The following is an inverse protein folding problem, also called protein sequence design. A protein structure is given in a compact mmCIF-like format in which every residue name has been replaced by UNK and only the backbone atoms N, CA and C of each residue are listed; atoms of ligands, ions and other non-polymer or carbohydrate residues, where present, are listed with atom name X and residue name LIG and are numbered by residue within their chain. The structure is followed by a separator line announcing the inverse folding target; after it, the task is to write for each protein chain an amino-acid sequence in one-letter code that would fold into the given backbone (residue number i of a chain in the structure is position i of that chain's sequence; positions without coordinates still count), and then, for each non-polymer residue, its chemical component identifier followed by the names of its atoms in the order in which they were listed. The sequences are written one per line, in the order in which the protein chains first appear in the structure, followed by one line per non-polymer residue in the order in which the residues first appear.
data_IF_382383165410
#
_entry.id   IF_382383165410
#
_cell.length_a   1.000
_cell.length_b   1.000
_cell.length_c   1.000
_cell.angle_alpha   90.00
_cell.angle_beta   90.00
_cell.angle_gamma   90.00
#
_symmetry.space_group_name_H-M   'P 1'
#
loop_
_entity.id
_entity.type
_entity.pdbx_description
1 polymer ?
#
# COMPACT_ATOMS: atom_id res chain seq x y z
N UNK A 1 19.33 25.37 9.07
CA UNK A 1 17.68 24.43 9.48
C UNK A 1 16.97 25.72 8.36
N UNK A 2 16.55 26.63 8.15
CA UNK A 2 15.57 27.19 7.20
C UNK A 2 15.92 26.79 5.62
N UNK A 3 17.29 26.67 5.18
CA UNK A 3 17.97 26.30 3.86
C UNK A 3 16.92 25.47 3.38
N UNK A 4 17.04 24.13 4.35
CA UNK A 4 16.53 23.03 4.11
C UNK A 4 14.65 22.85 3.33
N UNK A 5 14.13 23.75 4.30
CA UNK A 5 12.89 24.01 4.37
C UNK A 5 12.35 24.91 3.13
N UNK A 6 13.08 25.64 3.19
CA UNK A 6 12.44 26.50 1.98
C UNK A 6 12.98 25.53 0.67
N UNK A 7 14.32 25.17 0.30
CA UNK A 7 14.66 24.28 -1.01
C UNK A 7 13.05 22.97 -0.68
N UNK A 8 13.23 22.56 -0.22
CA UNK A 8 12.00 21.38 -0.16
C UNK A 8 10.38 21.98 -0.55
N UNK A 9 10.20 23.15 -0.34
CA UNK A 9 8.92 24.26 -0.62
C UNK A 9 9.14 24.49 -1.90
N UNK A 10 10.88 25.21 -2.32
CA UNK A 10 10.28 25.30 -3.41
C UNK A 10 10.37 24.04 -5.00
N UNK A 11 11.02 23.23 -4.22
CA UNK A 11 10.81 22.22 -5.13
C UNK A 11 9.83 21.22 -5.79
N UNK A 12 8.80 21.59 -4.40
CA UNK A 12 7.43 20.64 -4.38
C UNK A 12 6.49 21.41 -4.30
N UNK A 13 6.55 23.05 -4.54
CA UNK A 13 5.15 23.97 -4.90
C UNK A 13 4.96 23.42 -6.97
N UNK A 14 3.39 23.54 -7.06
CA UNK A 14 3.12 23.90 -8.59
C UNK A 14 4.36 24.27 -8.82
N UNK A 15 5.08 23.91 -10.21
CA UNK A 15 5.93 24.55 -11.43
C UNK A 15 7.44 24.09 -10.87
N UNK A 16 7.42 23.67 -9.41
CA UNK A 16 8.96 22.99 -9.04
C UNK A 16 9.47 21.89 -9.99
N UNK A 17 10.45 21.66 -9.78
CA UNK A 17 11.68 20.35 -9.91
C UNK A 17 10.84 19.50 -9.86
N UNK A 18 10.74 19.15 -9.13
CA UNK A 18 10.17 18.08 -8.34
C UNK A 18 8.61 17.42 -8.53
N UNK A 19 7.94 18.59 -8.53
CA UNK A 19 6.61 18.64 -8.53
C UNK A 19 6.32 18.48 -10.36
N UNK A 20 7.23 19.24 -10.83
CA UNK A 20 7.19 18.55 -12.66
C UNK A 20 6.89 16.85 -12.93
N UNK A 21 8.49 16.32 -12.54
CA UNK A 21 8.93 15.07 -12.42
C UNK A 21 7.61 14.31 -12.12
N UNK A 22 7.09 14.69 -10.94
CA UNK A 22 6.04 13.79 -10.13
C UNK A 22 5.25 13.62 -10.79
N UNK A 23 4.38 15.16 -11.48
CA UNK A 23 3.17 15.43 -12.57
C UNK A 23 3.25 14.24 -13.31
N UNK A 24 4.13 13.46 -13.62
CA UNK A 24 3.31 12.53 -14.76
C UNK A 24 3.03 10.96 -14.50
N UNK A 25 3.57 10.79 -12.91
CA UNK A 25 2.63 9.83 -12.59
C UNK A 25 0.45 10.15 -12.51
N UNK A 26 -0.28 9.31 -12.47
CA UNK A 26 -1.17 9.71 -12.69
C UNK A 26 -2.15 9.45 -10.71
N UNK A 27 -3.22 10.25 -10.54
CA UNK A 27 -3.46 9.85 -9.28
C UNK A 27 -4.09 8.64 -8.89
N UNK A 28 -4.88 8.00 -10.62
CA UNK A 28 -5.64 7.09 -10.18
C UNK A 28 -5.28 6.30 -11.34
N UNK A 29 -4.66 5.08 -11.38
CA UNK A 29 -4.26 3.59 -12.78
C UNK A 29 -4.43 2.91 -12.07
N UNK A 30 -5.21 2.55 -13.55
CA UNK A 30 -5.77 1.23 -14.32
C UNK A 30 -4.78 0.29 -14.80
N UNK A 31 -4.26 -0.60 -14.53
CA UNK A 31 -4.04 -2.17 -14.93
C UNK A 31 -5.04 -2.88 -14.84
N UNK A 32 -4.80 -3.59 -16.44
CA UNK A 32 -6.30 -4.83 -16.49
C UNK A 32 -7.60 -4.24 -15.65
N UNK A 33 -7.21 -5.35 -14.48
CA UNK A 33 -8.65 -4.95 -13.81
C UNK A 33 -8.30 -4.49 -12.09
N UNK A 34 -7.60 -4.23 -12.09
CA UNK A 34 -7.11 -3.76 -10.78
C UNK A 34 -6.52 -2.56 -10.65
N UNK A 35 -7.34 -1.31 -9.89
CA UNK A 35 -7.05 0.17 -9.74
C UNK A 35 -6.31 0.20 -8.58
N UNK A 36 -5.30 1.26 -8.69
CA UNK A 36 -4.42 1.60 -7.51
C UNK A 36 -4.77 3.23 -7.51
N UNK A 37 -4.81 3.54 -6.07
CA UNK A 37 -5.53 4.82 -5.59
C UNK A 37 -4.64 5.41 -4.50
N UNK A 38 -4.73 6.13 -3.73
CA UNK A 38 -3.55 6.72 -2.50
C UNK A 38 -4.57 6.41 -1.12
N UNK A 39 -6.00 6.72 -1.32
CA UNK A 39 -6.88 6.51 -0.43
C UNK A 39 -8.16 5.84 -0.51
N UNK A 40 -8.74 6.29 -1.12
CA UNK A 40 -10.00 5.33 -2.10
C UNK A 40 -10.33 6.43 -3.60
N UNK A 41 -11.41 5.54 -3.87
CA UNK A 41 -12.06 5.77 -5.58
C UNK A 41 -13.56 5.27 -4.89
N UNK A 42 -14.47 6.42 -5.08
CA UNK A 42 -15.98 6.29 -5.49
C UNK A 42 -17.02 6.83 -6.72
N UNK A 43 -17.76 6.24 -6.79
CA UNK A 43 -18.57 6.27 -7.96
C UNK A 43 -18.34 7.49 -8.75
N UNK A 44 -18.43 8.54 -7.44
CA UNK A 44 -18.27 10.34 -8.14
C UNK A 44 -17.38 10.49 -9.42
N UNK A 45 -16.35 9.51 -8.78
CA UNK A 45 -14.71 10.36 -9.38
C UNK A 45 -14.38 9.53 -10.67
N UNK A 46 -15.52 8.19 -10.91
CA UNK A 46 -15.38 7.45 -12.18
C UNK A 46 -16.27 7.84 -12.93
N UNK A 47 -17.42 8.35 -12.60
CA UNK A 47 -18.64 9.06 -13.25
C UNK A 47 -18.14 10.78 -13.73
N UNK A 48 -17.36 11.10 -12.86
CA UNK A 48 -16.74 12.57 -13.44
C UNK A 48 -15.75 12.52 -14.21
N UNK A 49 -15.04 11.26 -14.19
CA UNK A 49 -13.41 10.80 -15.20
C UNK A 49 -12.42 10.65 -14.78
N UNK A 50 -11.91 9.32 -14.59
CA UNK A 50 -10.35 9.28 -14.06
C UNK A 50 -9.61 10.49 -14.78
N UNK A 51 -9.26 10.24 -16.10
CA UNK A 51 -8.27 11.19 -16.74
C UNK A 51 -8.37 12.47 -16.62
N UNK A 52 -9.94 13.03 -16.27
CA UNK A 52 -9.72 14.05 -16.00
C UNK A 52 -8.95 15.12 -14.99
N UNK A 53 -9.55 14.04 -14.02
CA UNK A 53 -8.77 14.16 -12.44
C UNK A 53 -7.04 14.29 -12.78
N UNK A 54 -6.84 13.18 -12.98
CA UNK A 54 -5.06 12.63 -13.84
C UNK A 54 -4.18 14.09 -14.05
N UNK A 55 -5.29 14.51 -15.31
CA UNK A 55 -5.13 15.46 -16.17
C UNK A 55 -4.89 17.10 -15.23
N UNK A 56 -5.73 16.92 -14.74
CA UNK A 56 -5.87 18.36 -13.18
C UNK A 56 -4.83 18.12 -12.52
N UNK A 57 -4.43 17.18 -11.79
CA UNK A 57 -3.52 17.06 -10.96
C UNK A 57 -2.31 17.34 -11.89
N UNK A 58 -1.81 16.43 -12.83
CA UNK A 58 -0.70 16.70 -13.57
C UNK A 58 -0.77 18.23 -13.58
N UNK A 59 -1.31 18.44 -14.40
CA UNK A 59 -1.08 19.98 -14.93
C UNK A 59 -1.30 21.14 -13.77
N UNK A 60 -2.10 20.74 -12.71
CA UNK A 60 -1.70 21.84 -11.38
C UNK A 60 -0.20 21.80 -10.58
N UNK A 61 0.27 20.11 -10.67
CA UNK A 61 2.14 19.84 -10.29
C UNK A 61 2.75 21.06 -11.04
N UNK A 62 2.24 20.95 -12.46
CA UNK A 62 3.36 21.32 -13.55
C UNK A 62 3.05 23.07 -13.55
N UNK A 63 2.34 23.76 -12.96
CA UNK A 63 2.19 25.20 -12.86
C UNK A 63 1.53 25.51 -13.84
N UNK A 64 0.84 24.84 -14.66
CA UNK A 64 -0.05 25.53 -15.64
C UNK A 64 -1.00 26.42 -15.10
N UNK A 65 -1.22 27.70 -15.70
CA UNK A 65 -2.03 28.68 -15.27
C UNK A 65 -3.01 28.60 -15.44
N UNK A 66 -3.85 28.10 -16.22
CA UNK A 66 -5.75 27.55 -16.42
C UNK A 66 -5.78 26.58 -15.34
N UNK A 67 -4.63 26.15 -14.03
CA UNK A 67 -5.76 25.38 -12.91
C UNK A 67 -4.78 25.22 -12.04
N UNK A 68 -4.85 26.18 -11.24
CA UNK A 68 -3.78 27.12 -10.02
C UNK A 68 -4.78 27.20 -8.81
N UNK A 69 -6.66 27.25 -9.51
CA UNK A 69 -7.50 27.28 -8.07
C UNK A 69 -7.66 25.92 -7.61
N UNK A 70 -7.69 25.71 -6.23
CA UNK A 70 -7.99 24.47 -5.79
C UNK A 70 -9.72 24.37 -5.83
N UNK A 71 -10.41 25.37 -6.05
CA UNK A 71 -11.49 25.18 -6.08
C UNK A 71 -12.09 24.33 -7.66
N UNK A 72 -11.01 24.34 -8.15
CA UNK A 72 -11.82 22.99 -9.75
C UNK A 72 -12.35 22.30 -9.27
N UNK A 73 -12.86 21.97 -9.71
CA UNK A 73 -14.04 20.50 -8.77
C UNK A 73 -13.17 19.25 -8.96
N UNK A 74 -12.23 18.69 -10.08
CA UNK A 74 -11.03 17.86 -10.49
C UNK A 74 -9.92 18.00 -8.86
N UNK A 75 -9.53 19.20 -9.06
CA UNK A 75 -8.29 19.41 -7.53
C UNK A 75 -8.99 18.76 -6.15
N UNK A 76 -9.94 19.33 -6.52
CA UNK A 76 -11.48 18.69 -4.67
C UNK A 76 -11.65 17.46 -4.95
N UNK A 77 -12.59 16.88 -6.18
CA UNK A 77 -12.27 15.12 -5.86
C UNK A 77 -11.23 14.61 -5.93
N UNK A 78 -9.74 15.18 -6.47
CA UNK A 78 -8.54 14.77 -6.19
C UNK A 78 -7.88 14.61 -4.29
N UNK A 79 -7.78 15.85 -4.01
CA UNK A 79 -7.27 16.07 -2.60
C UNK A 79 -8.32 16.91 -1.64
N UNK A 80 -9.20 17.41 -2.29
CA UNK A 80 -9.86 18.69 -1.18
C UNK A 80 -10.46 17.96 0.04
N UNK A 81 -10.95 16.76 0.30
CA UNK A 81 -11.27 16.13 1.64
C UNK A 81 -11.54 15.04 1.96
N UNK A 82 -11.85 14.68 3.14
CA UNK A 82 -12.14 12.96 3.57
C UNK A 82 -12.78 12.32 2.80
N UNK A 83 -13.39 13.06 1.38
CA UNK A 83 -13.83 11.96 0.37
C UNK A 83 -13.22 11.90 -1.22
N UNK A 84 -11.81 13.01 -0.53
CA UNK A 84 -11.06 12.62 -1.82
C UNK A 84 -10.38 11.80 -2.19
N UNK A 85 -10.14 11.29 -3.46
CA UNK A 85 -8.94 10.37 -3.97
C UNK A 85 -8.04 9.95 -3.04
N UNK A 86 -7.11 11.11 -2.37
CA UNK A 86 -5.82 10.72 -2.02
C UNK A 86 -6.05 10.65 -0.10
N UNK A 87 -7.26 11.24 0.37
CA UNK A 87 -7.21 11.93 1.44
C UNK A 87 -8.49 10.64 2.51
N UNK A 88 -9.13 9.77 1.43
CA UNK A 88 -10.56 9.21 2.43
C UNK A 88 -9.74 7.84 2.90
N UNK A 89 -10.11 7.74 4.31
CA UNK A 89 -10.03 6.13 4.82
C UNK A 89 -11.18 5.56 4.68
N UNK A 90 -11.83 5.62 3.90
CA UNK A 90 -13.29 4.69 4.15
C UNK A 90 -12.91 3.60 3.80
N UNK A 91 -12.29 3.19 2.83
CA UNK A 91 -12.05 1.20 2.80
C UNK A 91 -10.58 1.05 3.52
N UNK A 92 -10.13 1.46 4.18
CA UNK A 92 -9.04 1.19 5.40
C UNK A 92 -9.89 1.09 6.45
N UNK A 93 -10.24 1.75 7.02
CA UNK A 93 -10.79 1.38 8.39
C UNK A 93 -11.95 0.32 8.96
N UNK A 94 -11.46 -0.28 10.07
CA UNK A 94 -12.68 -0.95 10.39
C UNK A 94 -13.84 -0.38 11.02
N UNK A 95 -14.96 -1.13 10.22
CA UNK A 95 -16.56 -0.96 10.76
C UNK A 95 -17.06 -1.95 11.46
N UNK A 96 -18.11 -1.62 12.28
CA UNK A 96 -19.21 -2.59 12.53
C UNK A 96 -19.67 -3.50 10.91
N UNK A 97 -19.95 -4.52 10.61
CA UNK A 97 -20.68 -5.12 10.08
C UNK A 97 -21.55 -4.46 8.84
N UNK A 98 -22.89 -4.21 9.59
CA UNK A 98 -23.67 -3.32 9.16
C UNK A 98 -22.79 -1.96 8.13
N UNK A 99 -22.20 -1.10 8.29
CA UNK A 99 -21.80 -0.29 7.84
C UNK A 99 -20.45 -0.73 7.16
N UNK A 100 -19.60 -1.78 7.27
CA UNK A 100 -19.14 -2.07 6.45
C UNK A 100 -19.54 -3.03 5.05
N UNK A 101 -20.76 -3.72 5.03
CA UNK A 101 -21.68 -3.77 4.28
C UNK A 101 -21.84 -2.66 2.82
N UNK A 102 -22.20 -1.25 3.65
CA UNK A 102 -22.68 -0.11 3.19
C UNK A 102 -21.23 0.03 2.00
N UNK A 103 -20.12 0.32 2.86
CA UNK A 103 -18.65 0.52 2.41
C UNK A 103 -18.56 -0.21 1.24
N UNK A 104 -18.47 -1.39 1.35
CA UNK A 104 -18.08 -2.21 0.04
C UNK A 104 -19.70 -2.43 -0.98
N UNK A 105 -20.74 -2.09 -0.99
CA UNK A 105 -21.75 -1.76 -1.51
C UNK A 105 -21.05 -0.43 -2.51
N UNK A 106 -20.90 0.74 -2.13
CA UNK A 106 -20.37 2.04 -2.57
C UNK A 106 -18.82 1.60 -3.35
N UNK A 107 -17.87 1.17 -3.20
CA UNK A 107 -16.60 0.38 -3.51
C UNK A 107 -17.17 -0.39 -5.05
N UNK A 108 -18.13 -1.69 -4.56
CA UNK A 108 -18.62 -2.23 -5.97
C UNK A 108 -18.87 -1.31 -7.07
N UNK A 109 -20.17 -0.74 -6.71
CA UNK A 109 -20.45 0.72 -7.76
C UNK A 109 -19.22 1.33 -8.74
N UNK A 110 -17.91 1.47 -7.80
CA UNK A 110 -17.07 2.01 -8.25
C UNK A 110 -16.47 1.17 -9.32
N UNK A 111 -16.25 -0.07 -8.59
CA UNK A 111 -15.48 -1.24 -9.86
C UNK A 111 -15.90 -1.23 -10.92
N UNK A 112 -17.54 -1.39 -10.66
CA UNK A 112 -18.34 -2.18 -11.58
C UNK A 112 -18.48 -1.37 -12.74
N UNK A 113 -18.39 0.04 -12.98
CA UNK A 113 -18.22 1.35 -13.74
C UNK A 113 -16.85 1.06 -14.58
N UNK A 114 -15.48 0.85 -13.93
CA UNK A 114 -14.81 0.42 -14.58
C UNK A 114 -14.60 -0.52 -15.30
N UNK A 115 -15.52 -1.66 -15.15
CA UNK A 115 -15.09 -3.22 -15.14
C UNK A 115 -13.67 -3.90 -14.61
N UNK A 116 -13.58 -3.33 -13.35
CA UNK A 116 -12.41 -3.53 -12.63
C UNK A 116 -12.81 -4.53 -11.60
N UNK A 117 -11.77 -5.09 -10.91
CA UNK A 117 -11.99 -6.28 -9.95
C UNK A 117 -11.64 -6.11 -8.75
N UNK A 118 -10.74 -4.92 -8.60
CA UNK A 118 -10.32 -4.43 -6.94
C UNK A 118 -9.47 -3.49 -7.06
N UNK A 119 -9.33 -2.39 -6.33
CA UNK A 119 -9.11 -1.54 -5.88
C UNK A 119 -7.57 -1.73 -4.91
N UNK A 120 -6.46 -1.29 -4.90
CA UNK A 120 -5.60 -0.98 -4.18
C UNK A 120 -4.89 0.21 -3.35
N UNK A 121 -5.28 0.51 -2.12
CA UNK A 121 -5.38 1.55 -1.58
C UNK A 121 -4.19 1.29 -0.53
N UNK A 122 -3.50 2.65 0.16
CA UNK A 122 -2.67 2.83 0.85
C UNK A 122 -3.00 3.98 1.84
N UNK A 123 -2.45 4.69 2.53
CA UNK A 123 -2.66 5.95 3.13
C UNK A 123 -3.47 6.40 4.53
N UNK A 124 -3.27 4.67 4.65
CA UNK A 124 -3.90 4.25 6.52
C UNK A 124 -3.50 3.27 6.70
N UNK A 125 -2.38 3.20 7.71
CA UNK A 125 -1.54 2.18 8.01
C UNK A 125 -2.61 1.20 8.37
N UNK A 126 -1.59 0.27 8.08
CA UNK A 126 -2.84 -1.42 8.87
C UNK A 126 -1.48 -2.10 9.66
N UNK A 127 -1.73 -2.01 10.79
CA UNK A 127 -0.95 -2.00 11.55
C UNK A 127 -0.42 -3.59 11.54
N UNK A 128 -1.25 -4.81 11.04
CA UNK A 128 -1.38 -6.30 11.24
C UNK A 128 -0.23 -6.64 10.04
N UNK A 129 -0.49 -5.91 8.94
CA UNK A 129 -0.11 -6.40 7.62
C UNK A 129 -0.52 -5.87 6.27
N UNK A 130 -0.29 -6.07 5.15
CA UNK A 130 -1.12 -6.37 3.91
C UNK A 130 -2.30 -7.18 4.59
N UNK A 131 -3.59 -6.74 3.82
CA UNK A 131 -4.68 -7.52 4.36
C UNK A 131 -5.69 -6.70 3.00
N UNK A 132 -7.09 -7.77 3.16
CA UNK A 132 -8.30 -7.32 2.28
C UNK A 132 -9.76 -6.87 2.52
N UNK A 133 -10.30 -6.33 2.18
CA UNK A 133 -11.45 -5.91 3.02
C UNK A 133 -12.45 -6.29 1.63
N UNK A 134 -13.65 -6.89 1.44
CA UNK A 134 -15.17 -6.66 0.59
C UNK A 134 -14.80 -7.61 0.06
N UNK A 135 -14.50 -9.02 0.34
CA UNK A 135 -13.95 -10.14 -0.45
C UNK A 135 -12.94 -10.11 -1.55
N UNK A 136 -11.98 -9.37 -1.30
CA UNK A 136 -10.69 -9.24 -1.72
C UNK A 136 -10.71 -8.05 -2.62
N UNK A 137 -12.11 -7.22 -2.38
CA UNK A 137 -12.46 -6.00 -3.48
C UNK A 137 -11.50 -4.76 -3.28
N UNK A 138 -10.76 -4.72 -1.96
CA UNK A 138 -9.97 -3.62 -1.55
C UNK A 138 -9.12 -4.21 -0.62
N UNK A 139 -7.60 -4.04 -1.45
CA UNK A 139 -6.24 -4.57 -0.54
C UNK A 139 -6.21 -3.09 -0.03
N UNK A 140 -5.39 -3.38 1.49
CA UNK A 140 -5.55 -1.97 2.05
C UNK A 140 -2.93 -2.48 2.00
N UNK A 141 -2.24 -1.84 1.63
CA UNK A 141 -1.04 -2.10 1.55
C UNK A 141 -0.49 -1.22 2.63
N UNK A 142 -0.50 -0.39 2.91
CA UNK A 142 0.32 0.43 3.32
C UNK A 142 0.66 0.29 5.43
N UNK A 143 1.74 -0.63 5.78
CA UNK A 143 2.07 -1.15 6.68
C UNK A 143 2.96 -0.51 7.53
N UNK A 144 2.86 1.02 7.47
CA UNK A 144 3.32 1.83 7.94
C UNK A 144 5.26 1.92 8.05
N UNK A 145 6.00 1.68 6.81
CA UNK A 145 7.45 1.55 6.59
C UNK A 145 7.95 2.66 7.17
N UNK A 146 7.83 3.47 7.34
CA UNK A 146 8.88 4.63 7.64
C UNK A 146 9.14 4.62 9.30
N UNK A 147 10.34 4.66 9.65
CA UNK A 147 10.48 5.20 10.90
C UNK A 147 9.55 5.82 11.97
N UNK A 148 9.23 6.81 11.25
CA UNK A 148 8.27 7.77 12.10
C UNK A 148 6.93 7.29 12.41
N UNK A 149 6.73 6.54 11.53
CA UNK A 149 4.96 5.48 11.95
C UNK A 149 5.29 4.35 12.21
N UNK A 150 5.61 3.01 12.20
CA UNK A 150 5.78 2.02 12.59
C UNK A 150 6.86 0.96 12.71
N UNK A 151 8.02 1.83 11.53
CA UNK A 151 9.14 1.02 11.41
C UNK A 151 8.95 -0.25 11.00
N UNK A 152 7.80 -0.59 10.32
CA UNK A 152 7.72 -1.77 10.12
C UNK A 152 8.51 -2.16 9.11
N UNK A 153 9.21 -3.93 8.95
CA UNK A 153 9.15 -4.48 7.79
C UNK A 153 8.57 -4.09 6.32
N UNK A 154 9.38 -4.36 5.40
CA UNK A 154 8.59 -3.82 4.01
C UNK A 154 7.41 -5.01 3.75
N UNK A 155 6.53 -5.17 3.01
CA UNK A 155 5.47 -6.44 2.31
C UNK A 155 5.32 -5.79 1.40
N UNK A 156 5.41 -6.46 0.50
CA UNK A 156 4.72 -6.44 -1.08
C UNK A 156 3.45 -7.46 -1.62
N UNK A 157 2.16 -6.76 -2.25
CA UNK A 157 1.32 -7.26 -3.21
C UNK A 157 1.72 -7.61 -4.21
N UNK A 158 1.90 -9.00 -4.46
CA UNK A 158 2.25 -9.71 -5.77
C UNK A 158 0.81 -10.05 -6.40
N UNK A 159 0.36 -9.54 -7.91
CA UNK A 159 -0.45 -9.78 -8.46
C UNK A 159 -0.36 -10.35 -9.93
N UNK A 160 -0.49 -11.99 -9.93
CA UNK A 160 0.24 -12.70 -11.09
C UNK A 160 -1.16 -13.18 -12.08
N UNK A 161 -1.36 -13.03 -13.47
CA UNK A 161 -1.98 -13.76 -13.87
C UNK A 161 -1.65 -15.20 -13.74
N UNK A 162 -2.79 -16.23 -14.00
CA UNK A 162 -2.37 -17.12 -14.16
C UNK A 162 -3.59 -17.66 -15.38
N UNK A 163 -2.69 -18.51 -16.23
CA UNK A 163 -3.01 -18.92 -17.42
C UNK A 163 -4.07 -20.22 -17.07
N UNK A 164 -5.66 -20.13 -17.46
CA UNK A 164 -6.40 -20.67 -16.96
C UNK A 164 -6.66 -21.51 -18.15
N UNK A 165 -6.06 -22.98 -17.78
CA UNK A 165 -6.25 -24.27 -18.50
C UNK A 165 -7.56 -24.67 -18.73
N UNK A 166 -7.71 -24.74 -20.14
CA UNK A 166 -9.01 -25.48 -20.33
C UNK A 166 -9.17 -26.42 -19.81
N UNK A 167 -9.80 -27.00 -18.94
CA UNK A 167 -10.29 -28.43 -18.61
C UNK A 167 -11.38 -29.08 -20.10
N UNK A 168 -10.70 -29.89 -20.64
CA UNK A 168 -11.13 -30.27 -21.92
C UNK A 168 -12.33 -31.00 -21.16
N UNK A 169 -13.35 -30.86 -21.73
CA UNK A 169 -14.75 -31.10 -21.14
C UNK A 169 -14.68 -33.06 -21.59
N UNK A 170 -13.80 -33.70 -21.77
CA UNK A 170 -13.62 -35.22 -22.28
C UNK A 170 -13.30 -36.22 -21.12
N UNK A 171 -13.64 -36.02 -19.97
CA UNK A 171 -13.11 -37.46 -19.17
C UNK A 171 -13.91 -37.39 -17.68
N UNK A 172 -14.96 -37.29 -17.77
CA UNK A 172 -15.93 -37.76 -16.54
C UNK A 172 -16.38 -38.87 -16.53
N UNK A 173 -15.91 -39.93 -16.71
CA UNK A 173 -16.37 -41.23 -16.27
C UNK A 173 -16.33 -41.25 -14.66
N UNK A 174 -17.97 -41.31 -14.10
CA UNK A 174 -18.68 -42.08 -12.85
C UNK A 174 -17.67 -41.67 -11.88
N UNK A 175 -18.14 -41.31 -10.81
CA UNK A 175 -18.44 -41.80 -9.40
C UNK A 175 -19.47 -40.93 -9.01
N UNK A 176 -20.58 -40.88 -8.23
CA UNK A 176 -21.50 -40.59 -7.77
C UNK A 176 -21.48 -41.38 -5.66
N UNK A 177 -21.21 -40.55 -5.25
CA UNK A 177 -21.06 -41.04 -3.87
C UNK A 177 -21.58 -39.83 -2.76
N UNK A 178 -22.80 -40.38 -2.42
CA UNK A 178 -23.55 -39.60 -1.76
C UNK A 178 -22.64 -39.46 -0.17
N UNK A 179 -22.68 -38.70 0.31
CA UNK A 179 -22.40 -38.00 1.73
C UNK A 179 -23.46 -36.52 2.31
N UNK A 180 -24.30 -37.12 3.26
CA UNK A 180 -25.41 -36.24 4.01
C UNK A 180 -24.27 -36.17 5.24
N UNK A 181 -23.84 -34.70 5.60
CA UNK A 181 -23.78 -34.51 6.69
C UNK A 181 -24.24 -33.31 7.28
N UNK A 182 -24.64 -33.74 8.36
CA UNK A 182 -25.23 -31.88 9.29
C UNK A 182 -23.71 -32.00 9.97
N UNK A 183 -23.57 -30.70 10.23
CA UNK A 183 -22.95 -30.38 11.75
C UNK A 183 -23.34 -28.69 11.97
N UNK A 184 -23.80 -29.13 13.14
CA UNK A 184 -23.77 -27.81 14.22
C UNK A 184 -22.05 -27.50 14.68
N UNK A 185 -21.75 -26.28 15.00
CA UNK A 185 -20.91 -26.21 16.04
C UNK A 185 -20.20 -25.27 15.88
N UNK A 186 -20.80 -23.75 16.39
CA UNK A 186 -19.20 -23.24 17.29
C UNK A 186 -18.16 -22.94 16.30
N UNK A 187 -17.73 -21.02 16.11
CA UNK A 187 -16.18 -21.17 16.18
C UNK A 187 -16.75 -19.60 16.77
N UNK A 188 -16.19 -19.24 17.87
CA UNK A 188 -15.75 -17.91 18.47
C UNK A 188 -14.45 -17.11 18.02
N UNK A 189 -14.25 -16.58 16.67
CA UNK A 189 -12.96 -16.07 16.21
C UNK A 189 -13.02 -14.82 16.17
N UNK A 190 -12.94 -14.15 17.54
CA UNK A 190 -12.94 -12.70 17.91
C UNK A 190 -11.23 -12.27 17.49
N UNK A 191 -11.12 -11.84 15.91
CA UNK A 191 -9.92 -11.43 15.53
C UNK A 191 -9.83 -10.81 13.98
N UNK A 192 -9.83 -10.27 13.71
CA UNK A 192 -10.95 -9.40 12.80
C UNK A 192 -9.85 -9.44 11.15
N UNK A 193 -9.37 -10.22 10.79
CA UNK A 193 -8.80 -10.85 9.65
C UNK A 193 -9.34 -11.82 8.87
N UNK A 194 -10.17 -11.34 8.03
CA UNK A 194 -10.87 -12.02 6.87
C UNK A 194 -9.74 -12.82 5.74
N UNK A 195 -9.62 -14.06 5.79
CA UNK A 195 -8.69 -14.83 5.09
C UNK A 195 -9.13 -14.66 3.87
N UNK A 196 -8.53 -13.65 3.17
CA UNK A 196 -8.71 -13.12 1.62
C UNK A 196 -8.31 -14.07 0.66
N UNK A 197 -9.25 -15.36 0.18
CA UNK A 197 -8.97 -16.37 -0.74
C UNK A 197 -8.78 -16.17 -2.14
N UNK A 198 -7.72 -16.28 -2.27
CA UNK A 198 -6.13 -15.98 -3.40
C UNK A 198 -6.62 -16.87 -4.92
N UNK A 199 -7.96 -16.99 -5.20
CA UNK A 199 -8.46 -17.18 -6.82
C UNK A 199 -9.52 -16.55 -7.09
N UNK A 200 -9.82 -16.01 -8.13
CA UNK A 200 -11.26 -15.72 -8.64
C UNK A 200 -10.88 -16.45 -10.30
N UNK A 201 -12.22 -16.73 -10.67
CA UNK A 201 -12.54 -17.96 -11.25
C UNK A 201 -12.24 -17.25 -12.92
N UNK A 202 -11.42 -15.60 -12.88
CA UNK A 202 -11.10 -15.49 -13.80
C UNK A 202 -9.58 -15.35 -13.91
N UNK A 203 -9.11 -15.83 -13.49
CA UNK A 203 -7.29 -16.26 -13.28
C UNK A 203 -6.56 -15.51 -12.72
N UNK A 204 -6.44 -14.45 -11.67
CA UNK A 204 -5.29 -14.14 -11.16
C UNK A 204 -4.84 -14.60 -9.97
N UNK A 205 -3.93 -14.93 -9.56
CA UNK A 205 -3.64 -15.16 -8.13
C UNK A 205 -2.68 -14.39 -7.38
N UNK A 206 -3.33 -13.55 -5.98
CA UNK A 206 -2.71 -12.64 -5.32
C UNK A 206 -2.10 -13.46 -4.31
N UNK A 207 -0.64 -12.64 -3.82
CA UNK A 207 0.26 -13.18 -3.29
C UNK A 207 0.77 -12.15 -2.28
N UNK A 208 0.99 -12.16 -0.62
CA UNK A 208 1.35 -10.86 -0.05
C UNK A 208 2.59 -11.57 0.74
N UNK A 209 3.72 -11.10 -0.18
CA UNK A 209 5.25 -11.54 -0.10
C UNK A 209 5.56 -10.64 1.37
N UNK A 210 6.18 -11.35 2.86
CA UNK A 210 6.77 -10.38 3.38
C UNK A 210 7.95 -10.58 3.51
N UNK A 211 8.80 -9.64 4.34
CA UNK A 211 10.05 -9.54 4.10
C UNK A 211 10.42 -10.51 5.79
N UNK A 212 10.46 -11.69 5.40
CA UNK A 212 10.97 -12.79 6.92
C UNK A 212 12.29 -12.19 6.82
N UNK A 213 12.59 -11.30 8.07
CA UNK A 213 13.92 -11.48 8.31
C UNK A 213 14.56 -12.60 9.14
N UNK A 214 15.52 -13.21 7.98
CA UNK A 214 16.48 -13.95 8.57
C UNK A 214 17.26 -13.33 9.90
N UNK A 215 16.42 -13.46 10.83
CA UNK A 215 17.01 -12.98 12.00
C UNK A 215 16.43 -13.33 13.38
N UNK A 216 16.56 -14.56 14.03
CA UNK A 216 16.47 -14.56 15.46
C UNK A 216 16.96 -16.01 15.97
N UNK A 217 18.13 -16.74 14.95
CA UNK A 217 18.30 -17.58 15.69
C UNK A 217 20.45 -17.67 15.33
N UNK A 218 20.57 -16.26 14.73
CA UNK A 218 22.32 -16.15 14.80
C UNK A 218 22.62 -15.09 15.98
N UNK A 219 21.81 -14.03 16.04
CA UNK A 219 22.52 -13.13 17.00
C UNK A 219 22.79 -13.44 18.41
N UNK A 220 22.24 -14.43 18.81
CA UNK A 220 22.65 -15.02 19.87
C UNK A 220 23.75 -16.02 20.06
N UNK A 221 24.70 -16.28 19.10
CA UNK A 221 25.94 -16.96 19.30
C UNK A 221 27.08 -16.00 18.71
N UNK A 222 27.04 -14.20 18.68
CA UNK A 222 27.95 -13.71 18.58
C UNK A 222 28.15 -12.52 19.86
N UNK A 223 26.81 -12.95 20.56
CA UNK A 223 26.89 -12.36 22.17
C UNK A 223 27.62 -13.27 22.96
N UNK A 224 28.08 -14.09 22.98
CA UNK A 224 28.77 -15.29 24.10
C UNK A 224 30.75 -15.02 24.07
N UNK A 225 30.70 -14.69 22.84
CA UNK A 225 32.02 -14.21 22.39
C UNK A 225 33.03 -13.07 22.36
N UNK A 226 32.34 -12.16 23.13
CA UNK A 226 32.59 -10.64 23.24
C UNK A 226 33.26 -10.45 24.88
N UNK A 227 33.03 -11.40 25.90
CA UNK A 227 33.04 -11.49 27.71
C UNK A 227 34.17 -12.17 27.75
N UNK A 228 35.34 -11.81 26.96
CA UNK A 228 36.58 -12.15 27.63
C UNK A 228 38.08 -11.31 27.15
N UNK A 229 38.32 -10.70 27.66
CA UNK A 229 39.50 -10.08 27.28
C UNK A 229 39.51 -8.43 28.05
N UNK A 230 40.09 -8.65 29.03
CA UNK A 230 39.99 -7.05 29.96
C UNK A 230 41.72 -7.03 29.46
N UNK A 231 42.26 -6.36 28.92
CA UNK A 231 43.22 -5.54 28.68
C UNK A 231 43.33 -4.14 29.19
N UNK A 232 44.32 -4.00 30.39
CA UNK A 232 44.76 -2.84 30.96
C UNK A 232 45.67 -1.35 30.17
N UNK A 233 45.39 -0.33 29.95
CA UNK A 233 46.40 0.44 29.43
C UNK A 233 47.58 0.37 29.64
N UNK A 234 49.00 0.58 29.13
CA UNK A 234 49.83 0.74 29.74
C UNK A 234 50.19 2.78 29.88
N UNK A 235 51.42 2.97 30.79
CA UNK A 235 50.68 4.34 31.36
C UNK A 235 52.10 5.33 30.45
N UNK A 236 51.72 6.20 30.60
CA UNK A 236 52.75 7.84 29.61
C UNK A 236 53.92 7.61 29.93
N UNK A 237 54.79 8.54 29.63
CA UNK A 237 55.95 9.15 29.66
C UNK A 237 56.22 10.03 28.65
N UNK A 238 57.74 10.69 28.59
CA UNK A 238 56.99 12.33 27.88
C UNK A 238 57.98 12.94 27.17
N UNK A 239 57.65 13.62 26.19
CA UNK A 239 58.49 14.79 25.99
C UNK A 239 59.58 14.33 24.60
N UNK A 240 59.38 15.60 23.46
CA UNK A 240 60.75 16.05 22.85
C UNK A 240 60.02 17.16 22.04
N UNK A 241 60.61 17.85 21.55
CA UNK A 241 60.06 19.17 20.25
C UNK A 241 61.75 19.15 19.32
N UNK A 242 60.99 19.23 17.85
CA UNK A 242 62.30 20.22 17.23
C UNK A 242 61.30 20.22 15.87
N UNK A 243 61.91 21.89 15.47
CA UNK A 243 61.26 22.56 14.51
C UNK A 243 62.57 22.47 13.44
N UNK A 244 61.97 22.37 12.43
CA UNK A 244 62.90 23.33 11.26
C UNK A 244 61.80 23.42 10.02
N UNK A 245 61.54 24.78 9.67
CA UNK A 245 61.24 25.39 8.53
C UNK A 245 62.07 24.75 7.09
N UNK A 246 61.33 24.73 5.66
CA UNK A 246 61.03 25.26 4.75
C UNK A 246 60.23 25.50 4.67
#
# INVERSE_FOLDING_TARGET
SSVLVEARARLFKPGGALARDLSRNPTVLVVNDTVFAHGALFPEHVEFGLEKINSAVSKWMRGDAEVQDRKIPSLFLASGGRYSIMWSRIYSSNYPPEIQRQVCHVLREALSRLRARRLVVGHTIQPEGINCVCDGGVWRIDVGMSLEMLNRPAEWLEIRRVALTREDPGNSSNKSGESNGHANGDDNRQNGHEECHLTDEAGSRITVITNQAHGSQEESKQHQLASTEEVQPPAATPHMYQKNSV
#
